data_IF_765325344949
#
_entry.id   IF_765325344949
#
_cell.length_a   1.000
_cell.length_b   1.000
_cell.length_c   1.000
_cell.angle_alpha   90.00
_cell.angle_beta   90.00
_cell.angle_gamma   90.00
#
_symmetry.space_group_name_H-M   'P 1'
#
loop_
_entity.id
_entity.type
_entity.pdbx_description
1 polymer ?
#
# COMPACT_ATOMS: atom_id res chain seq x y z
N UNK A 1 31.01 -0.61 13.15
CA UNK A 1 29.86 -0.50 13.91
C UNK A 1 29.90 0.63 14.97
N UNK A 2 28.46 1.49 13.89
CA UNK A 2 28.61 3.36 14.35
C UNK A 2 27.02 3.12 15.72
N UNK A 3 27.21 3.19 16.46
CA UNK A 3 26.23 3.61 17.36
C UNK A 3 24.80 4.24 16.51
N UNK A 4 23.68 3.58 17.50
CA UNK A 4 22.71 4.30 17.52
C UNK A 4 22.29 5.66 17.62
N UNK A 5 21.74 6.40 16.13
CA UNK A 5 22.05 7.76 16.17
C UNK A 5 20.83 7.99 16.97
N UNK A 6 20.82 8.74 17.82
CA UNK A 6 19.39 9.04 18.90
C UNK A 6 18.64 9.77 18.51
N UNK A 7 18.56 10.42 17.51
CA UNK A 7 18.03 11.86 17.29
C UNK A 7 16.93 11.44 16.34
N UNK A 8 15.48 11.86 16.46
CA UNK A 8 14.15 11.85 15.74
C UNK A 8 14.90 11.39 14.54
N UNK A 9 13.99 11.44 13.26
CA UNK A 9 14.29 11.19 11.94
C UNK A 9 16.05 10.42 11.32
N UNK A 10 16.71 10.03 12.06
CA UNK A 10 17.97 9.55 12.01
C UNK A 10 17.73 8.44 10.79
N UNK A 11 16.79 7.58 11.28
CA UNK A 11 16.03 6.58 9.92
C UNK A 11 15.91 6.93 9.14
N UNK A 12 14.93 8.03 9.05
CA UNK A 12 14.12 8.67 6.93
C UNK A 12 15.52 9.16 6.85
N UNK A 13 16.67 9.61 7.11
CA UNK A 13 17.67 10.56 6.67
C UNK A 13 18.80 9.59 5.80
N UNK A 14 18.45 8.52 6.78
CA UNK A 14 19.89 7.22 6.18
C UNK A 14 19.06 7.01 4.98
N UNK A 15 18.13 6.23 4.99
CA UNK A 15 17.22 5.85 4.06
C UNK A 15 16.99 6.67 2.60
N UNK A 16 16.67 7.85 3.11
CA UNK A 16 16.97 9.11 1.94
C UNK A 16 18.78 9.12 1.05
N UNK A 17 19.65 9.22 1.97
CA UNK A 17 20.72 8.80 1.57
C UNK A 17 20.98 7.90 0.90
N UNK A 18 20.88 6.48 1.63
CA UNK A 18 20.83 5.33 0.37
C UNK A 18 20.72 5.01 -1.03
N UNK A 19 18.78 6.13 -0.79
CA UNK A 19 18.45 6.25 -2.60
C UNK A 19 19.41 6.66 -3.18
N UNK A 20 19.24 8.07 -2.37
CA UNK A 20 20.22 9.14 -3.69
C UNK A 20 20.63 9.08 -4.90
N UNK A 21 21.70 8.12 -4.68
CA UNK A 21 22.57 7.99 -5.71
C UNK A 21 22.35 6.69 -6.82
N UNK A 22 21.04 6.15 -6.09
CA UNK A 22 20.40 4.73 -7.02
C UNK A 22 19.67 5.83 -7.64
N UNK A 23 18.79 6.81 -7.24
CA UNK A 23 17.62 7.21 -8.00
C UNK A 23 17.85 7.66 -9.44
N UNK A 24 19.12 8.38 -9.54
CA UNK A 24 19.52 9.18 -10.19
C UNK A 24 20.12 8.04 -11.63
N UNK A 25 20.67 6.81 -11.09
CA UNK A 25 21.03 6.01 -12.14
C UNK A 25 20.17 5.12 -12.32
N UNK A 26 18.66 5.02 -11.72
CA UNK A 26 17.45 4.27 -12.36
C UNK A 26 17.03 5.16 -13.45
N UNK A 27 16.95 6.26 -13.76
CA UNK A 27 16.61 7.07 -14.68
C UNK A 27 17.33 6.80 -15.84
N UNK A 28 18.15 7.13 -15.50
CA UNK A 28 19.60 7.05 -16.86
C UNK A 28 19.57 5.06 -17.26
N UNK A 29 19.34 4.39 -16.38
CA UNK A 29 19.12 2.95 -16.99
C UNK A 29 17.68 2.95 -17.61
N UNK A 30 16.81 3.13 -17.43
CA UNK A 30 15.03 2.97 -17.69
C UNK A 30 15.54 3.95 -19.29
N UNK A 31 16.29 5.02 -19.63
CA UNK A 31 15.89 5.94 -20.78
C UNK A 31 16.98 4.61 -21.78
N UNK A 32 18.19 4.42 -21.18
CA UNK A 32 18.93 3.54 -21.72
C UNK A 32 18.55 1.90 -22.23
N UNK A 33 17.65 1.67 -21.54
CA UNK A 33 16.63 0.14 -21.84
C UNK A 33 15.29 0.03 -23.02
N UNK A 34 15.94 1.20 -23.41
CA UNK A 34 14.70 1.38 -24.74
C UNK A 34 13.24 0.02 -24.71
N UNK A 35 13.13 -0.54 -25.82
CA UNK A 35 11.60 -0.49 -25.96
C UNK A 35 11.57 -2.43 -25.03
N UNK A 36 12.96 -2.74 -24.48
CA UNK A 36 13.33 -3.66 -23.77
C UNK A 36 12.53 -4.01 -22.46
N UNK A 37 11.80 -2.94 -22.11
CA UNK A 37 11.20 -2.60 -20.62
C UNK A 37 9.57 -2.40 -20.92
N UNK A 38 8.84 -2.14 -22.08
CA UNK A 38 7.64 -2.95 -22.38
C UNK A 38 7.06 -3.89 -21.91
N UNK A 39 7.69 -5.47 -22.32
CA UNK A 39 7.60 -6.32 -22.14
C UNK A 39 7.01 -6.25 -20.67
N UNK A 40 7.97 -6.58 -19.90
CA UNK A 40 7.85 -6.41 -18.67
C UNK A 40 6.38 -5.17 -17.52
N UNK A 41 6.47 -4.10 -18.30
CA UNK A 41 5.65 -3.27 -17.62
C UNK A 41 4.45 -3.65 -17.95
N UNK A 42 4.20 -4.11 -19.45
CA UNK A 42 2.87 -4.56 -19.72
C UNK A 42 2.33 -5.85 -18.70
N UNK A 43 3.23 -6.58 -18.67
CA UNK A 43 2.83 -7.94 -17.96
C UNK A 43 2.65 -7.73 -16.35
N UNK A 44 3.06 -6.88 -15.65
CA UNK A 44 3.66 -6.34 -14.40
C UNK A 44 1.75 -5.16 -14.46
N UNK A 45 1.75 -4.47 -15.53
CA UNK A 45 0.22 -3.87 -16.05
C UNK A 45 -0.88 -4.61 -15.76
N UNK A 46 -1.12 -5.58 -16.45
CA UNK A 46 -2.24 -6.56 -16.37
C UNK A 46 -2.04 -7.46 -14.98
N UNK A 47 -0.88 -7.86 -14.63
CA UNK A 47 -1.20 -8.69 -13.34
C UNK A 47 -1.43 -8.10 -12.07
N UNK A 48 -1.13 -6.60 -11.87
CA UNK A 48 -1.45 -5.74 -10.93
C UNK A 48 -3.03 -5.00 -11.65
N UNK A 49 -3.47 -5.29 -12.33
CA UNK A 49 -5.24 -4.51 -12.54
C UNK A 49 -5.88 -5.43 -12.63
N UNK A 50 -5.66 -6.47 -12.78
CA UNK A 50 -6.69 -7.41 -12.88
C UNK A 50 -7.27 -8.59 -11.12
N UNK A 51 -6.31 -8.20 -10.53
CA UNK A 51 -6.46 -8.12 -9.18
C UNK A 51 -7.71 -7.06 -8.39
N UNK A 52 -6.95 -5.67 -8.57
CA UNK A 52 -7.79 -4.32 -8.41
C UNK A 52 -8.86 -4.23 -8.76
N UNK A 53 -9.39 -4.54 -10.26
CA UNK A 53 -11.01 -4.69 -10.65
C UNK A 53 -11.11 -5.66 -9.85
N UNK A 54 -10.92 -6.83 -9.46
CA UNK A 54 -11.50 -7.81 -8.98
C UNK A 54 -11.99 -7.35 -7.40
N UNK A 55 -11.23 -7.06 -6.69
CA UNK A 55 -11.35 -6.46 -5.57
C UNK A 55 -11.98 -5.28 -5.30
N UNK A 56 -11.62 -4.25 -6.46
CA UNK A 56 -12.86 -3.01 -5.98
C UNK A 56 -13.89 -3.38 -6.53
N UNK A 57 -14.51 -4.31 -7.48
CA UNK A 57 -16.31 -4.70 -7.53
C UNK A 57 -16.30 -5.80 -6.34
N UNK A 58 -15.25 -6.26 -5.38
CA UNK A 58 -15.94 -6.80 -4.08
C UNK A 58 -16.17 -5.81 -3.27
N UNK A 59 -15.40 -4.61 -3.12
CA UNK A 59 -15.50 -3.81 -2.61
C UNK A 59 -16.43 -2.64 -2.67
N UNK A 60 -16.83 -2.84 -3.62
CA UNK A 60 -18.50 -1.96 -4.48
C UNK A 60 -19.83 -2.81 -4.19
N UNK A 61 -19.52 -4.29 -4.02
CA UNK A 61 -20.49 -5.19 -3.32
C UNK A 61 -20.84 -4.94 -1.57
N UNK A 62 -19.68 -4.95 -1.16
CA UNK A 62 -19.89 -4.79 -0.09
C UNK A 62 -19.85 -3.41 1.02
N UNK A 63 -20.02 -2.59 0.00
CA UNK A 63 -19.84 -1.17 0.20
C UNK A 63 -21.27 -0.50 0.07
N UNK A 64 -22.58 -1.21 -0.78
CA UNK A 64 -23.65 -0.78 -1.12
C UNK A 64 -23.41 0.21 -2.39
N UNK A 65 -22.55 -0.23 -3.17
CA UNK A 65 -21.67 1.28 -4.28
C UNK A 65 -21.33 2.33 -3.50
N UNK A 66 -21.21 2.28 -2.14
CA UNK A 66 -20.39 3.63 -1.77
C UNK A 66 -18.89 4.12 -2.15
N UNK A 67 -18.05 3.03 -2.68
CA UNK A 67 -17.02 2.45 -3.21
C UNK A 67 -16.83 2.01 -4.25
N UNK A 68 -16.86 2.86 -5.64
CA UNK A 68 -16.47 2.15 -6.77
C UNK A 68 -15.40 0.90 -7.31
N UNK A 69 -15.87 0.46 -8.29
CA UNK A 69 -13.99 -0.38 -8.89
C UNK A 69 -13.52 0.57 -9.25
N UNK A 70 -14.17 1.93 -10.15
CA UNK A 70 -13.39 2.67 -11.05
C UNK A 70 -12.48 3.75 -10.12
N UNK A 71 -12.99 4.29 -8.70
CA UNK A 71 -12.39 5.06 -7.66
C UNK A 71 -11.10 4.15 -7.05
N UNK A 72 -11.52 2.93 -6.71
CA UNK A 72 -10.29 2.27 -6.38
C UNK A 72 -9.55 1.85 -7.33
N UNK A 73 -9.72 1.29 -8.68
CA UNK A 73 -8.49 1.58 -9.71
C UNK A 73 -7.52 2.81 -10.11
N UNK A 74 -8.22 3.95 -9.70
CA UNK A 74 -8.37 5.67 -9.76
C UNK A 74 -6.81 5.27 -8.68
N UNK A 75 -7.36 5.43 -7.39
CA UNK A 75 -6.59 5.13 -6.36
C UNK A 75 -5.64 4.38 -6.32
N UNK A 76 -5.72 3.25 -6.50
CA UNK A 76 -4.71 2.26 -7.30
C UNK A 76 -3.38 2.82 -8.03
N UNK A 77 -3.75 3.25 -9.48
CA UNK A 77 -2.90 4.03 -10.37
C UNK A 77 -2.58 5.45 -9.74
N UNK A 78 -3.23 6.16 -8.72
CA UNK A 78 -2.50 7.44 -8.61
C UNK A 78 -1.23 7.20 -7.08
N UNK A 79 -1.60 6.03 -6.69
CA UNK A 79 -0.92 5.79 -5.48
C UNK A 79 0.73 4.93 -6.09
N UNK A 80 0.03 4.44 -7.29
CA UNK A 80 1.48 3.79 -7.97
C UNK A 80 2.46 4.62 -8.52
N UNK A 81 1.77 5.69 -8.88
CA UNK A 81 2.42 6.72 -9.76
C UNK A 81 3.32 7.56 -8.58
N UNK A 82 2.50 8.27 -7.62
CA UNK A 82 2.90 8.40 -5.98
C UNK A 82 4.31 8.02 -5.53
N UNK A 83 4.19 6.79 -5.63
CA UNK A 83 5.05 5.95 -5.17
C UNK A 83 6.50 5.45 -6.15
N UNK A 84 6.29 5.53 -7.21
CA UNK A 84 7.16 4.50 -8.04
C UNK A 84 8.08 5.86 -8.20
N UNK A 85 7.47 7.35 -8.18
CA UNK A 85 8.54 9.02 -8.06
C UNK A 85 8.97 9.12 -6.95
N UNK A 86 8.20 8.84 -5.61
CA UNK A 86 8.95 9.34 -4.34
C UNK A 86 9.55 7.54 -3.58
N UNK A 87 9.03 7.03 -3.65
CA UNK A 87 9.19 5.87 -3.34
C UNK A 87 10.57 5.14 -2.93
N UNK A 88 11.09 4.86 -2.20
CA UNK A 88 12.73 4.19 -1.46
C UNK A 88 12.56 2.56 -1.83
N UNK A 89 11.86 2.51 -2.71
CA UNK A 89 12.05 0.90 -3.31
C UNK A 89 10.65 0.70 -4.60
N UNK A 90 11.37 1.02 -5.79
CA UNK A 90 10.57 1.21 -6.99
C UNK A 90 10.14 -0.25 -7.71
N UNK A 91 10.52 -1.05 -6.97
CA UNK A 91 10.41 -2.72 -7.37
C UNK A 91 8.75 -2.96 -6.19
N UNK A 92 9.01 -2.23 -5.56
CA UNK A 92 7.45 -2.51 -4.87
C UNK A 92 6.07 -2.04 -5.77
N UNK A 93 5.32 -2.86 -5.87
CA UNK A 93 3.68 -2.90 -6.38
C UNK A 93 3.17 -2.74 -5.33
N UNK A 94 2.36 -1.16 -5.62
CA UNK A 94 1.63 -0.86 -4.81
C UNK A 94 0.13 -1.06 -5.14
N UNK A 95 -1.14 -1.94 -4.27
CA UNK A 95 -1.88 -2.27 -4.77
C UNK A 95 -2.94 -2.15 -3.35
N UNK A 96 -4.47 -2.88 -3.75
CA UNK A 96 -5.08 -3.37 -2.94
C UNK A 96 -5.11 -4.62 -2.89
N UNK A 97 -4.91 -5.10 -1.16
CA UNK A 97 -5.28 -6.10 -0.85
C UNK A 97 -6.35 -6.80 0.12
N UNK A 98 -6.72 -7.62 -0.35
CA UNK A 98 -7.74 -7.98 0.64
C UNK A 98 -7.93 -7.94 2.14
N UNK A 99 -7.07 -7.63 2.56
CA UNK A 99 -7.16 -7.17 4.63
C UNK A 99 -7.47 -5.86 4.47
N UNK A 100 -7.12 -5.14 3.45
CA UNK A 100 -7.61 -3.64 3.30
C UNK A 100 -9.59 -3.73 3.02
N UNK A 101 -9.78 -4.69 1.73
CA UNK A 101 -11.36 -4.33 1.52
C UNK A 101 -11.75 -5.20 2.88
N UNK A 102 -11.66 -5.98 3.58
CA UNK A 102 -12.22 -6.45 4.86
C UNK A 102 -12.52 -5.49 5.90
N UNK A 103 -11.03 -4.58 6.21
CA UNK A 103 -11.32 -3.27 6.76
C UNK A 103 -12.43 -2.38 6.83
N UNK A 104 -12.19 -1.98 4.83
CA UNK A 104 -12.91 -1.28 4.88
C UNK A 104 -14.97 -1.45 4.81
N UNK A 105 -14.98 -2.74 4.36
CA UNK A 105 -16.43 -3.41 4.88
C UNK A 105 -16.52 -3.82 6.45
N UNK A 106 -15.62 -3.35 7.15
CA UNK A 106 -16.04 -3.41 7.85
C UNK A 106 -16.13 -1.71 9.17
N UNK A 107 -15.61 -0.98 8.62
CA UNK A 107 -15.82 0.76 8.73
C UNK A 107 -17.36 1.05 7.87
N UNK A 108 -17.43 0.39 6.90
CA UNK A 108 -18.50 0.67 6.44
C UNK A 108 -19.94 0.07 7.37
N UNK A 109 -20.10 -1.24 7.73
CA UNK A 109 -20.69 -1.66 8.68
C UNK A 109 -20.66 -1.01 9.60
N UNK A 110 -19.23 -0.43 10.49
CA UNK A 110 -19.32 0.24 11.43
C UNK A 110 -20.35 1.50 11.80
N UNK A 111 -20.33 2.27 10.64
CA UNK A 111 -20.91 3.34 10.31
C UNK A 111 -22.41 3.02 10.15
N UNK A 112 -22.77 2.22 9.02
CA UNK A 112 -23.84 1.60 9.07
C UNK A 112 -25.00 1.07 10.63
N UNK A 113 -24.58 0.98 11.08
CA UNK A 113 -24.68 0.80 12.57
C UNK A 113 -25.00 1.71 13.12
N UNK A 114 -24.37 2.22 13.84
CA UNK A 114 -24.03 3.85 14.30
C UNK A 114 -25.18 4.29 14.13
N UNK A 115 -26.57 4.82 15.09
CA UNK A 115 -27.69 5.65 14.77
C UNK A 115 -27.14 7.60 14.04
N UNK A 116 -26.12 7.62 14.86
CA UNK A 116 -25.84 9.19 14.15
C UNK A 116 -25.06 9.44 12.79
N UNK A 117 -24.49 8.46 12.13
CA UNK A 117 -23.47 8.53 11.22
C UNK A 117 -24.19 8.72 9.81
N UNK A 118 -24.89 7.00 9.97
CA UNK A 118 -25.43 6.60 8.99
C UNK A 118 -24.72 6.26 7.41
N UNK A 119 -25.08 5.72 6.47
CA UNK A 119 -24.83 5.40 5.56
C UNK A 119 -23.71 6.32 5.07
N UNK A 120 -24.62 7.66 4.55
CA UNK A 120 -24.16 8.81 3.99
C UNK A 120 -23.23 9.42 4.33
N UNK A 121 -22.66 10.01 5.54
CA UNK A 121 -21.22 9.94 6.03
C UNK A 121 -20.29 8.88 6.34
N UNK A 122 -20.34 7.63 5.64
CA UNK A 122 -19.07 6.64 5.42
C UNK A 122 -18.10 7.37 4.90
N UNK A 123 -17.99 8.44 3.67
CA UNK A 123 -16.76 8.60 3.08
C UNK A 123 -16.22 9.53 3.88
N UNK A 124 -16.69 10.64 4.75
CA UNK A 124 -16.06 11.20 5.56
C UNK A 124 -15.46 10.58 6.69
N UNK A 125 -16.06 9.57 7.01
CA UNK A 125 -15.62 8.81 8.49
C UNK A 125 -14.55 8.11 8.11
N UNK A 126 -14.34 7.04 6.77
CA UNK A 126 -13.00 6.96 6.01
C UNK A 126 -11.96 7.61 6.13
N UNK A 127 -12.14 9.19 5.50
CA UNK A 127 -10.98 9.75 5.32
C UNK A 127 -10.33 9.95 6.85
N UNK A 128 -11.79 10.41 7.55
CA UNK A 128 -10.88 10.71 9.39
C UNK A 128 -10.11 9.67 9.93
N UNK A 129 -10.53 8.13 9.83
CA UNK A 129 -9.88 6.99 9.90
C UNK A 129 -8.50 7.11 8.92
N UNK A 130 -8.28 7.15 8.03
CA UNK A 130 -7.39 7.54 6.91
C UNK A 130 -5.92 8.87 7.55
N UNK A 131 -6.64 9.82 8.31
CA UNK A 131 -5.73 10.89 9.02
C UNK A 131 -5.13 10.51 9.90
N UNK A 132 -5.79 10.07 10.95
CA UNK A 132 -4.98 8.90 12.09
C UNK A 132 -4.18 7.87 11.72
N UNK A 133 -4.37 6.96 10.38
CA UNK A 133 -3.33 6.58 9.90
C UNK A 133 -2.66 7.01 9.59
N UNK A 134 -2.49 8.32 9.04
CA UNK A 134 -1.26 8.72 8.46
C UNK A 134 -0.53 9.21 9.79
N UNK A 135 -0.83 10.13 10.58
CA UNK A 135 -0.24 10.25 11.77
C UNK A 135 0.26 9.50 12.51
N UNK A 136 -0.02 8.36 12.13
CA UNK A 136 0.54 7.02 13.55
C UNK A 136 1.46 6.54 12.54
N UNK A 137 1.72 6.62 10.99
CA UNK A 137 2.70 6.39 9.86
C UNK A 137 3.84 7.35 10.14
N UNK A 138 3.35 8.47 10.27
CA UNK A 138 4.59 9.40 11.07
C UNK A 138 5.22 9.27 11.90
N UNK A 139 4.61 9.41 12.87
CA UNK A 139 5.12 8.46 14.21
C UNK A 139 6.04 7.40 14.47
N UNK A 140 5.53 6.44 13.70
CA UNK A 140 6.52 5.03 13.44
C UNK A 140 8.08 5.20 12.99
N UNK A 141 7.70 6.54 11.94
CA UNK A 141 9.08 6.45 10.75
C UNK A 141 9.45 7.77 11.81
N UNK A 142 9.18 8.33 12.82
CA UNK A 142 10.09 9.25 13.71
C UNK A 142 11.07 8.60 14.61
N UNK A 143 10.06 7.26 15.24
CA UNK A 143 10.99 6.49 16.02
C UNK A 143 11.62 5.09 15.42
N UNK A 144 11.51 5.55 14.18
CA UNK A 144 12.35 4.31 13.66
C UNK A 144 11.58 3.08 13.84
N UNK A 145 10.45 2.50 13.84
CA UNK A 145 9.48 1.64 14.16
C UNK A 145 10.47 0.59 13.37
N UNK A 146 9.98 0.91 11.89
CA UNK A 146 10.94 -0.23 10.56
C UNK A 146 11.99 -0.79 11.06
N UNK A 147 13.07 -0.53 12.10
CA UNK A 147 14.41 -1.44 12.77
C UNK A 147 13.50 -2.56 13.37
N UNK A 148 12.12 -2.89 14.21
CA UNK A 148 11.74 -3.44 14.25
C UNK A 148 11.93 -4.72 13.22
N UNK A 149 11.33 -4.71 12.23
CA UNK A 149 11.06 -5.66 10.69
C UNK A 149 12.59 -6.51 11.02
N UNK A 150 13.61 -5.56 11.08
CA UNK A 150 14.88 -6.84 11.17
C UNK A 150 14.63 -7.97 12.28
N UNK A 151 13.67 -8.25 12.99
CA UNK A 151 13.38 -9.20 14.55
C UNK A 151 12.24 -9.90 13.75
N UNK A 152 11.91 -9.67 12.62
CA UNK A 152 10.30 -10.49 11.87
C UNK A 152 11.63 -11.68 11.35
N UNK A 153 11.37 -12.71 11.78
CA UNK A 153 11.52 -13.81 11.39
C UNK A 153 11.46 -14.70 10.36
N UNK A 154 12.18 -15.03 9.33
CA UNK A 154 11.36 -15.69 8.10
C UNK A 154 10.54 -16.37 8.04
N UNK A 155 9.99 -17.00 9.08
CA UNK A 155 9.17 -18.18 9.62
C UNK A 155 7.82 -16.95 9.72
N UNK A 156 7.53 -16.02 10.21
CA UNK A 156 6.63 -15.31 10.11
C UNK A 156 6.17 -14.42 9.05
N UNK A 157 7.43 -14.43 8.13
CA UNK A 157 7.58 -14.20 6.35
C UNK A 157 6.23 -15.11 5.77
N UNK A 158 6.89 -16.09 6.07
CA UNK A 158 6.14 -17.40 5.33
C UNK A 158 4.83 -18.14 5.77
N UNK A 159 4.87 -17.52 6.99
CA UNK A 159 3.22 -18.06 7.38
C UNK A 159 2.66 -16.49 7.29
N UNK A 160 2.87 -15.41 7.00
CA UNK A 160 1.98 -14.44 6.51
C UNK A 160 1.39 -14.60 4.68
N UNK A 161 2.47 -14.98 3.93
CA UNK A 161 2.73 -15.22 2.37
C UNK A 161 2.27 -16.59 2.59
N UNK A 162 1.45 -17.69 3.58
CA UNK A 162 0.53 -18.55 3.13
C UNK A 162 -0.77 -18.29 3.33
N UNK A 163 -0.82 -17.50 4.69
CA UNK A 163 -2.28 -16.66 4.93
C UNK A 163 -2.80 -16.03 3.91
N UNK A 164 -2.18 -15.45 2.90
CA UNK A 164 -2.91 -14.01 1.61
C UNK A 164 -3.26 -15.14 0.93
N UNK A 165 -1.99 -16.54 0.52
CA UNK A 165 -2.67 -17.64 -0.34
C UNK A 165 -3.87 -18.58 -0.32
N UNK A 166 -3.85 -19.20 1.05
CA UNK A 166 -4.99 -19.32 1.19
C UNK A 166 -6.35 -18.94 1.42
N UNK A 167 -6.17 -17.21 1.44
CA UNK A 167 -7.03 -16.14 1.70
C UNK A 167 -7.57 -16.00 -0.20
N UNK A 168 -6.77 -16.03 -1.17
CA UNK A 168 -6.83 -15.74 -2.07
C UNK A 168 -7.34 -17.06 -3.03
N UNK A 169 -6.79 -18.14 -2.53
CA UNK A 169 -7.41 -19.42 -2.87
C UNK A 169 -8.75 -20.24 -2.34
N UNK A 170 -9.10 -19.55 -1.45
CA UNK A 170 -11.06 -19.82 -0.95
C UNK A 170 -11.76 -18.82 -1.76
N UNK A 171 -11.14 -17.82 -2.18
CA UNK A 171 -12.47 -16.60 -2.95
C UNK A 171 -12.28 -17.05 -4.00
N UNK A 172 -11.63 -17.97 -4.81
CA UNK A 172 -12.13 -18.58 -6.08
C UNK A 172 -12.83 -19.60 -5.97
#
# INVERSE_FOLDING_TARGET
MSGPNKSPFSGVADDLKGRAGCYKQDWNHGFRSGLRILAPTLYIFFASTVPVIAFGEQLSKDTDSALTTVETLASAAICGIVHSIIGGQPLLIVGVAEPTIIMYTYIYNFAKNQPNLGEKMFLPWAAWVCIWTAVMLFLMAIFNVAAILNKFTRFAGELFGMLITVFLCKRR
#
